data_IF_447086734026
#
_entry.id   IF_447086734026
#
_cell.length_a   1.000
_cell.length_b   1.000
_cell.length_c   1.000
_cell.angle_alpha   90.00
_cell.angle_beta   90.00
_cell.angle_gamma   90.00
#
_symmetry.space_group_name_H-M   'P 1'
#
loop_
_entity.id
_entity.type
_entity.pdbx_description
1 polymer ?
#
# COMPACT_ATOMS: atom_id res chain seq x y z
N UNK A 1 27.75 -62.23 9.80
CA UNK A 1 27.25 -61.11 9.68
C UNK A 1 25.88 -61.78 10.55
N UNK A 2 26.13 -60.87 11.71
CA UNK A 2 24.62 -60.90 12.63
C UNK A 2 24.17 -59.42 12.36
N UNK A 3 22.70 -60.07 11.52
CA UNK A 3 21.30 -59.45 11.78
C UNK A 3 21.15 -58.69 13.04
N UNK A 4 21.25 -57.53 13.20
CA UNK A 4 20.75 -57.38 14.57
C UNK A 4 19.11 -56.48 14.48
N UNK A 5 18.23 -57.55 14.41
CA UNK A 5 16.70 -56.74 14.72
C UNK A 5 16.78 -55.60 15.89
N UNK A 6 16.78 -54.70 15.79
CA UNK A 6 16.15 -53.78 17.13
C UNK A 6 14.59 -53.30 17.20
N UNK A 7 14.50 -54.10 17.93
CA UNK A 7 12.73 -53.99 18.53
C UNK A 7 12.47 -52.57 18.30
N UNK A 8 11.67 -52.64 17.62
CA UNK A 8 10.55 -51.15 17.39
C UNK A 8 9.65 -51.35 18.81
N UNK A 9 10.22 -50.72 20.26
CA UNK A 9 9.54 -50.47 21.11
C UNK A 9 8.48 -49.40 20.77
N UNK A 10 6.83 -49.74 20.80
CA UNK A 10 5.89 -49.20 20.65
C UNK A 10 6.52 -48.06 21.99
N UNK A 11 6.59 -47.31 21.54
CA UNK A 11 6.51 -45.82 22.83
C UNK A 11 5.61 -44.33 22.12
N UNK A 12 4.39 -44.48 21.74
CA UNK A 12 3.59 -43.50 21.88
C UNK A 12 2.03 -44.49 22.22
N UNK A 13 2.38 -44.28 23.26
CA UNK A 13 0.85 -44.57 24.48
C UNK A 13 0.77 -43.18 25.03
N UNK A 14 0.28 -42.00 24.38
CA UNK A 14 -0.17 -40.87 25.14
C UNK A 14 -0.66 -39.84 24.00
N UNK A 15 -1.70 -40.24 23.32
CA UNK A 15 -2.06 -38.63 22.33
C UNK A 15 -2.52 -37.57 23.04
N UNK A 16 -1.66 -36.61 23.58
CA UNK A 16 -2.50 -35.57 24.09
C UNK A 16 -2.80 -34.91 22.55
N UNK A 17 -3.91 -34.61 22.31
CA UNK A 17 -4.61 -33.40 21.04
C UNK A 17 -3.34 -32.66 20.62
N UNK A 18 -2.26 -32.73 20.38
CA UNK A 18 -1.50 -31.41 19.77
C UNK A 18 -2.69 -30.86 18.46
N UNK A 19 -3.09 -29.88 18.41
CA UNK A 19 -3.52 -28.94 17.48
C UNK A 19 -2.22 -28.47 16.91
N UNK A 20 -2.01 -29.24 16.06
CA UNK A 20 -0.96 -28.88 14.82
C UNK A 20 -2.14 -29.24 13.51
N UNK A 21 -2.11 -27.69 12.46
CA UNK A 21 -2.51 -28.50 11.13
C UNK A 21 -1.62 -29.35 10.83
N UNK A 22 -2.67 -30.59 10.31
CA UNK A 22 -2.46 -31.66 9.98
C UNK A 22 -1.50 -31.40 9.02
N UNK A 23 -0.74 -31.58 8.55
CA UNK A 23 0.18 -32.02 7.54
C UNK A 23 0.55 -33.43 7.18
N UNK A 24 0.76 -33.87 6.12
CA UNK A 24 0.72 -35.63 5.85
C UNK A 24 1.99 -36.10 6.35
N UNK A 25 1.49 -36.79 7.84
CA UNK A 25 2.34 -37.60 8.54
C UNK A 25 2.58 -38.78 7.83
N UNK A 26 4.36 -38.59 7.67
CA UNK A 26 4.39 -40.20 6.73
C UNK A 26 4.71 -40.99 7.99
N UNK A 27 4.09 -42.16 7.83
CA UNK A 27 3.80 -42.96 9.13
C UNK A 27 5.15 -44.06 9.07
N UNK A 28 5.93 -43.83 8.19
CA UNK A 28 7.21 -44.43 7.90
C UNK A 28 8.63 -43.37 7.79
N UNK A 29 8.56 -42.00 8.82
CA UNK A 29 9.34 -41.29 8.56
C UNK A 29 9.69 -40.59 10.40
N UNK A 30 10.72 -40.17 11.10
CA UNK A 30 10.49 -39.40 12.26
C UNK A 30 11.74 -39.02 12.04
N UNK A 31 12.05 -38.45 13.70
CA UNK A 31 13.58 -37.63 13.66
C UNK A 31 13.58 -38.81 15.04
N UNK A 32 14.27 -39.40 15.73
CA UNK A 32 14.65 -39.93 16.32
C UNK A 32 16.32 -40.20 17.41
N UNK A 33 16.31 -39.72 18.43
CA UNK A 33 17.67 -39.96 19.62
C UNK A 33 18.14 -41.01 19.22
N UNK A 34 19.74 -40.73 18.73
CA UNK A 34 20.95 -42.22 18.34
C UNK A 34 21.45 -41.28 19.11
N UNK A 35 21.70 -42.37 20.64
CA UNK A 35 23.45 -41.66 21.05
C UNK A 35 23.19 -40.45 21.65
N UNK A 36 24.01 -39.36 21.04
CA UNK A 36 24.18 -37.60 21.47
C UNK A 36 23.53 -36.58 20.15
N UNK A 37 23.02 -37.29 19.19
CA UNK A 37 22.50 -37.19 18.50
C UNK A 37 21.14 -37.25 17.70
N UNK A 38 20.15 -36.12 16.91
CA UNK A 38 19.00 -36.78 16.60
C UNK A 38 18.92 -36.47 15.18
N UNK A 39 18.18 -37.90 14.51
CA UNK A 39 18.88 -38.76 13.22
C UNK A 39 17.63 -38.78 12.43
N UNK A 40 17.45 -38.28 11.17
CA UNK A 40 16.51 -38.86 10.45
C UNK A 40 15.99 -39.48 10.05
N UNK A 41 15.26 -40.51 10.42
CA UNK A 41 14.93 -41.54 9.98
C UNK A 41 13.82 -42.62 8.81
N UNK A 42 14.03 -42.64 7.54
CA UNK A 42 12.90 -42.79 6.89
C UNK A 42 12.76 -44.65 6.54
N UNK A 43 11.56 -45.00 6.61
CA UNK A 43 11.76 -46.89 6.53
C UNK A 43 12.83 -47.90 7.36
N UNK A 44 13.06 -46.69 8.54
CA UNK A 44 13.90 -47.52 9.24
C UNK A 44 15.45 -47.30 9.15
N UNK A 45 15.55 -46.65 7.92
CA UNK A 45 17.09 -46.30 7.60
C UNK A 45 17.22 -45.03 7.90
N UNK A 46 18.56 -44.47 8.72
CA UNK A 46 19.08 -43.37 9.15
C UNK A 46 19.15 -42.98 7.23
N UNK A 47 18.46 -41.48 7.10
CA UNK A 47 19.12 -40.75 5.73
C UNK A 47 19.88 -39.75 5.54
N UNK A 48 21.34 -40.06 6.14
CA UNK A 48 22.34 -39.32 5.86
C UNK A 48 22.82 -38.27 4.62
N UNK A 49 21.67 -38.15 3.62
CA UNK A 49 22.40 -37.27 2.05
C UNK A 49 20.63 -36.44 2.26
N UNK A 50 20.05 -36.44 3.57
CA UNK A 50 18.88 -35.66 3.60
C UNK A 50 19.38 -34.21 4.09
N UNK A 51 18.97 -33.11 3.96
CA UNK A 51 19.07 -31.48 4.15
C UNK A 51 18.19 -30.75 3.67
N UNK A 52 17.37 -30.75 4.89
CA UNK A 52 15.85 -29.88 4.57
C UNK A 52 15.59 -29.35 6.39
N UNK A 53 14.42 -29.54 6.07
CA UNK A 53 12.79 -29.20 7.47
C UNK A 53 12.25 -30.69 7.20
N UNK A 54 12.54 -31.13 8.65
CA UNK A 54 11.31 -32.20 9.10
C UNK A 54 10.69 -32.06 10.33
N UNK A 55 9.69 -32.74 10.56
CA UNK A 55 9.09 -32.44 11.55
C UNK A 55 9.03 -34.05 12.31
N UNK A 56 8.65 -33.73 13.98
CA UNK A 56 8.21 -34.75 14.68
C UNK A 56 7.50 -34.10 15.80
N UNK A 57 6.83 -34.72 16.91
CA UNK A 57 5.58 -34.69 17.84
C UNK A 57 6.39 -33.04 18.96
N UNK A 58 7.13 -33.05 18.64
CA UNK A 58 8.28 -31.78 19.15
C UNK A 58 8.25 -30.94 18.78
N UNK A 59 7.90 -31.02 17.69
CA UNK A 59 8.11 -29.76 16.37
C UNK A 59 8.99 -30.36 15.20
N UNK A 60 9.00 -29.17 14.17
CA UNK A 60 9.72 -29.02 13.11
C UNK A 60 11.76 -28.50 13.51
N UNK A 61 12.41 -29.39 12.66
CA UNK A 61 14.00 -28.90 12.79
C UNK A 61 14.56 -29.25 11.15
N UNK A 62 15.69 -28.43 11.61
CA UNK A 62 16.59 -28.20 10.46
C UNK A 62 17.53 -29.80 10.45
N UNK A 63 17.49 -30.22 9.48
CA UNK A 63 18.53 -31.26 9.25
C UNK A 63 19.17 -31.07 8.26
N UNK A 64 20.43 -31.81 8.96
CA UNK A 64 22.00 -31.35 7.78
C UNK A 64 22.62 -32.95 7.69
N UNK A 65 23.02 -33.36 6.65
CA UNK A 65 23.21 -34.86 6.61
C UNK A 65 22.77 -35.59 7.42
N UNK A 66 21.24 -35.47 7.10
CA UNK A 66 20.65 -36.95 8.16
C UNK A 66 20.36 -36.14 9.79
N UNK A 67 21.53 -35.30 9.78
CA UNK A 67 21.39 -34.86 11.70
C UNK A 67 20.68 -33.70 12.10
N UNK A 68 20.26 -33.42 12.98
CA UNK A 68 19.58 -32.28 13.76
C UNK A 68 20.35 -31.00 13.65
N UNK A 69 20.74 -30.27 13.09
CA UNK A 69 21.51 -28.98 13.90
C UNK A 69 20.96 -27.99 13.89
N UNK A 70 21.25 -27.92 15.98
CA UNK A 70 20.72 -27.31 16.81
C UNK A 70 21.61 -25.91 16.62
N UNK A 71 22.67 -25.65 16.46
CA UNK A 71 22.83 -24.25 16.16
C UNK A 71 22.71 -23.79 14.74
N UNK A 72 21.66 -24.59 14.24
CA UNK A 72 21.43 -23.48 12.63
C UNK A 72 20.46 -22.63 13.30
N UNK A 73 20.43 -21.52 12.77
CA UNK A 73 19.43 -20.01 13.18
C UNK A 73 19.80 -19.62 11.37
N UNK A 74 18.42 -19.01 10.60
CA UNK A 74 18.80 -18.64 9.57
C UNK A 74 17.10 -19.54 8.84
N UNK A 75 17.57 -19.00 7.36
CA UNK A 75 15.89 -19.73 6.59
C UNK A 75 16.36 -21.04 6.10
N UNK A 76 15.69 -21.67 6.19
CA UNK A 76 15.01 -23.19 5.46
C UNK A 76 14.15 -23.23 4.49
N UNK A 77 14.15 -24.52 3.62
CA UNK A 77 13.11 -24.66 3.04
C UNK A 77 12.35 -26.18 3.60
N UNK A 78 11.11 -26.27 3.09
CA UNK A 78 10.83 -27.98 2.56
C UNK A 78 9.49 -27.48 1.58
N UNK A 79 9.23 -28.67 1.70
CA UNK A 79 7.45 -29.18 0.62
C UNK A 79 6.82 -27.79 0.93
N UNK A 80 6.52 -27.04 1.83
CA UNK A 80 5.46 -26.41 2.07
C UNK A 80 5.72 -25.13 1.97
N UNK A 81 7.23 -24.49 2.08
CA UNK A 81 7.93 -23.22 1.80
C UNK A 81 9.04 -23.46 2.29
N UNK A 82 9.44 -21.76 2.97
CA UNK A 82 10.70 -21.21 3.29
C UNK A 82 10.71 -20.84 4.73
N UNK A 83 11.12 -21.48 5.63
CA UNK A 83 10.79 -21.21 7.01
C UNK A 83 11.99 -20.46 7.62
N UNK A 84 11.62 -19.90 9.17
CA UNK A 84 12.82 -19.47 10.05
C UNK A 84 12.65 -20.28 11.12
N UNK A 85 14.47 -20.50 11.32
CA UNK A 85 14.84 -21.67 12.01
C UNK A 85 15.58 -20.76 12.94
N UNK A 86 15.32 -20.78 14.47
CA UNK A 86 16.39 -20.55 15.67
C UNK A 86 16.53 -21.76 16.46
N UNK A 87 18.05 -21.65 16.79
CA UNK A 87 18.48 -22.71 17.41
C UNK A 87 18.26 -24.31 17.14
N UNK A 88 18.08 -24.57 15.29
CA UNK A 88 17.48 -25.72 14.82
C UNK A 88 16.10 -26.39 15.09
N UNK A 89 15.21 -25.45 15.36
CA UNK A 89 13.87 -25.44 15.35
C UNK A 89 12.97 -24.39 14.84
N UNK A 90 11.94 -24.59 13.65
CA UNK A 90 11.24 -24.05 13.56
C UNK A 90 10.71 -23.08 14.83
N UNK A 91 10.58 -21.52 14.47
CA UNK A 91 9.92 -20.73 15.76
C UNK A 91 8.99 -20.05 14.59
N UNK A 92 7.65 -20.90 15.00
CA UNK A 92 6.58 -20.58 14.84
C UNK A 92 5.76 -19.07 15.03
N UNK A 93 6.88 -17.95 16.10
CA UNK A 93 6.11 -16.87 16.84
C UNK A 93 6.96 -16.17 16.20
N UNK A 94 7.95 -16.29 15.03
CA UNK A 94 8.48 -15.51 14.69
C UNK A 94 8.08 -14.65 13.21
N UNK A 95 7.62 -13.44 13.57
CA UNK A 95 7.00 -12.51 12.48
C UNK A 95 8.35 -11.18 12.18
N UNK A 96 8.85 -10.86 11.31
CA UNK A 96 9.66 -9.49 11.10
C UNK A 96 10.21 -10.01 9.67
N UNK A 97 11.35 -9.12 9.51
CA UNK A 97 12.05 -9.10 8.08
C UNK A 97 13.57 -9.44 8.37
N UNK A 98 14.06 -10.34 7.55
CA UNK A 98 15.34 -11.04 7.99
C UNK A 98 16.46 -11.08 6.96
N UNK A 99 17.20 -11.44 6.74
CA UNK A 99 18.26 -11.01 5.90
C UNK A 99 18.20 -12.97 5.20
N UNK A 100 17.80 -12.53 3.49
CA UNK A 100 18.10 -14.20 3.05
C UNK A 100 19.52 -13.96 1.93
N UNK A 101 20.74 -14.47 1.96
CA UNK A 101 21.92 -13.96 0.96
C UNK A 101 22.07 -12.55 0.79
N UNK A 102 21.01 -11.97 0.05
CA UNK A 102 21.58 -10.20 -0.79
C UNK A 102 20.50 -9.65 -0.43
N UNK A 103 19.40 -10.23 -0.19
CA UNK A 103 17.81 -9.58 -0.02
C UNK A 103 17.24 -9.68 1.55
N UNK A 104 16.90 -8.84 1.91
CA UNK A 104 15.68 -8.87 3.04
C UNK A 104 14.35 -9.39 2.54
N UNK A 105 13.76 -10.69 3.53
CA UNK A 105 12.72 -10.89 3.14
C UNK A 105 11.74 -10.65 4.21
N UNK A 106 10.26 -10.87 3.75
CA UNK A 106 9.50 -10.54 5.30
C UNK A 106 8.97 -12.29 5.91
N UNK A 107 8.80 -12.13 7.07
CA UNK A 107 8.68 -13.64 7.67
C UNK A 107 7.46 -13.21 8.29
N UNK A 108 6.41 -14.39 8.71
CA UNK A 108 4.91 -14.09 9.34
C UNK A 108 4.61 -15.38 9.79
N UNK A 109 4.91 -15.53 11.28
CA UNK A 109 4.52 -16.94 11.56
C UNK A 109 6.06 -18.07 11.19
N UNK A 110 6.66 -17.78 11.12
CA UNK A 110 7.88 -18.04 11.04
C UNK A 110 7.93 -18.58 9.34
N UNK A 111 7.13 -17.92 8.23
CA UNK A 111 7.04 -18.28 7.50
C UNK A 111 7.42 -17.39 6.08
N UNK A 112 8.21 -17.19 5.24
CA UNK A 112 8.38 -16.30 3.75
C UNK A 112 7.17 -16.42 2.96
N UNK A 113 6.38 -14.65 3.41
CA UNK A 113 5.39 -14.25 2.73
C UNK A 113 5.81 -13.95 1.13
N UNK A 114 5.69 -14.71 0.46
CA UNK A 114 6.11 -14.34 -1.05
C UNK A 114 4.50 -13.36 -1.89
N UNK A 115 3.73 -14.08 -0.82
CA UNK A 115 2.34 -13.03 -1.24
C UNK A 115 2.12 -12.10 -1.11
N UNK A 116 3.32 -11.74 0.18
CA UNK A 116 3.02 -9.92 0.46
C UNK A 116 2.66 -8.83 0.04
N UNK A 117 2.68 -8.10 -0.44
CA UNK A 117 3.12 -6.25 -0.85
C UNK A 117 2.42 -5.64 0.05
N UNK A 118 3.31 -4.51 0.89
CA UNK A 118 3.07 -3.23 1.49
C UNK A 118 3.77 -2.66 2.13
N UNK A 119 3.85 -2.41 3.49
CA UNK A 119 4.87 -1.70 4.22
C UNK A 119 5.13 -2.44 5.34
N UNK A 120 6.06 -2.72 6.28
CA UNK A 120 6.47 -3.31 7.37
C UNK A 120 7.73 -2.50 7.86
N UNK A 121 7.46 -2.46 9.59
CA UNK A 121 8.63 -1.92 10.30
C UNK A 121 9.90 -2.70 10.36
N UNK A 122 11.06 -2.14 9.63
CA UNK A 122 12.38 -2.90 10.13
C UNK A 122 13.62 -2.08 10.77
N UNK A 123 13.71 -2.50 12.27
CA UNK A 123 14.27 -1.23 13.46
C UNK A 123 13.50 -0.04 12.91
N UNK A 124 14.37 1.13 12.83
CA UNK A 124 13.79 2.66 12.42
C UNK A 124 13.17 3.15 11.86
N UNK A 125 13.15 2.11 10.56
CA UNK A 125 12.68 2.19 9.45
C UNK A 125 11.49 1.30 9.12
N UNK A 126 10.48 2.25 7.97
CA UNK A 126 9.34 1.23 7.33
C UNK A 126 9.84 1.13 5.94
N UNK A 127 10.03 -0.01 5.36
CA UNK A 127 10.40 -0.59 4.28
C UNK A 127 8.75 -1.23 3.49
N UNK A 128 9.31 -0.86 2.09
CA UNK A 128 8.18 -1.51 1.18
C UNK A 128 8.83 -2.97 0.63
N UNK A 129 7.68 -3.77 0.92
CA UNK A 129 8.06 -4.76 0.81
C UNK A 129 7.69 -4.99 -0.98
N UNK A 130 8.14 -5.97 -1.63
CA UNK A 130 6.78 -6.52 -3.44
C UNK A 130 7.43 -7.93 -3.33
N UNK A 131 6.11 -8.45 -3.13
CA UNK A 131 6.39 -9.87 -3.05
C UNK A 131 6.57 -11.39 -2.33
N UNK A 132 7.13 -10.50 -0.87
CA UNK A 132 7.88 -10.92 0.05
C UNK A 132 9.50 -10.07 0.26
N UNK A 133 10.09 -9.62 -0.65
CA UNK A 133 11.05 -8.88 -0.78
C UNK A 133 11.13 -7.53 -0.59
N UNK A 134 11.78 -6.69 -0.03
CA UNK A 134 12.61 -5.53 0.16
C UNK A 134 12.54 -5.00 -1.11
N UNK A 135 11.74 -4.01 -1.61
CA UNK A 135 12.05 -3.08 -2.80
C UNK A 135 12.41 -1.79 -2.91
N UNK A 136 13.95 -2.52 -3.01
CA UNK A 136 14.81 -0.32 -2.46
C UNK A 136 14.44 0.48 -4.18
N UNK A 137 13.65 -0.05 -5.01
CA UNK A 137 13.92 0.70 -6.44
C UNK A 137 12.23 1.25 -6.64
N UNK A 138 11.73 0.78 -5.58
CA UNK A 138 9.88 1.27 -5.04
C UNK A 138 10.37 3.20 -4.63
N UNK A 139 9.68 3.34 -5.63
CA UNK A 139 9.32 5.22 -5.12
C UNK A 139 7.49 5.89 -5.73
N UNK A 140 6.70 6.00 -4.45
CA UNK A 140 5.86 5.84 -5.20
C UNK A 140 4.52 6.08 -3.59
N UNK A 141 3.75 6.33 -3.52
CA UNK A 141 2.70 5.86 -2.53
C UNK A 141 2.63 4.24 -2.20
N UNK A 142 2.82 4.02 -1.23
CA UNK A 142 2.38 2.76 -1.23
C UNK A 142 1.27 2.48 1.08
N UNK A 143 0.43 1.35 0.96
CA UNK A 143 -0.25 1.10 2.26
C UNK A 143 0.03 0.22 3.16
N UNK A 144 0.10 0.67 4.34
CA UNK A 144 -0.22 -1.05 5.63
C UNK A 144 -1.56 -0.39 6.38
N UNK A 145 -1.95 -1.47 7.60
CA UNK A 145 -2.43 -1.13 8.08
C UNK A 145 -3.13 0.14 8.97
N UNK A 146 -2.10 1.58 8.47
CA UNK A 146 -2.20 2.32 9.42
C UNK A 146 -2.27 4.08 7.94
N UNK A 147 -1.79 3.11 7.26
CA UNK A 147 -3.06 4.58 5.91
C UNK A 147 -1.54 4.12 5.09
N UNK A 148 -1.53 5.03 4.07
CA UNK A 148 -0.77 5.05 2.65
C UNK A 148 0.42 6.56 3.14
N UNK A 149 1.78 5.68 2.25
CA UNK A 149 2.42 6.69 2.89
C UNK A 149 3.41 6.57 1.46
N UNK A 150 4.31 7.72 1.73
CA UNK A 150 4.81 8.09 1.00
C UNK A 150 6.63 7.34 0.90
N UNK A 151 6.96 6.56 0.03
CA UNK A 151 7.80 5.73 -0.13
C UNK A 151 8.47 6.01 -1.22
N UNK A 152 10.47 6.56 -0.63
CA UNK A 152 11.30 6.83 -1.63
C UNK A 152 12.60 5.84 -1.60
N UNK A 153 12.40 5.18 -2.69
CA UNK A 153 13.84 4.48 -2.30
C UNK A 153 13.32 3.10 -1.79
N UNK A 154 12.27 2.68 -1.54
CA UNK A 154 11.97 1.43 -0.55
C UNK A 154 11.76 1.80 0.98
N UNK A 155 11.91 2.40 0.80
CA UNK A 155 11.97 3.67 2.59
C UNK A 155 10.61 4.55 3.03
N UNK A 156 10.10 4.55 3.96
CA UNK A 156 8.80 5.46 3.89
C UNK A 156 9.64 6.57 4.62
N UNK A 157 9.21 7.80 4.13
CA UNK A 157 9.90 9.58 3.83
C UNK A 157 8.47 9.81 4.65
N UNK A 158 8.73 10.08 5.89
CA UNK A 158 8.21 10.78 6.91
C UNK A 158 8.49 12.62 6.93
N UNK A 159 8.91 12.68 6.05
CA UNK A 159 9.73 13.96 5.89
C UNK A 159 8.86 14.71 4.81
N UNK A 160 8.33 14.00 3.91
CA UNK A 160 7.94 14.42 2.65
C UNK A 160 6.31 15.30 2.48
N UNK A 161 6.54 16.54 2.37
CA UNK A 161 5.06 17.27 2.03
C UNK A 161 4.92 18.05 0.43
N UNK A 162 3.73 17.09 -0.19
CA UNK A 162 3.39 17.99 -1.31
C UNK A 162 2.67 17.08 -2.27
N UNK A 163 2.73 16.89 -3.43
CA UNK A 163 1.85 15.89 -4.59
C UNK A 163 2.79 14.78 -4.61
N UNK A 164 2.13 13.35 -4.71
CA UNK A 164 2.63 12.18 -5.14
C UNK A 164 1.55 11.15 -5.74
N UNK A 165 1.94 10.12 -6.53
CA UNK A 165 1.56 9.26 -7.66
C UNK A 165 1.16 7.78 -7.09
N UNK A 166 0.26 7.40 -7.05
CA UNK A 166 -0.14 5.91 -6.94
C UNK A 166 -0.83 5.56 -8.24
N UNK A 167 -1.38 4.21 -8.69
CA UNK A 167 -2.44 3.70 -9.73
C UNK A 167 -3.58 3.89 -9.35
N UNK A 168 -4.07 4.62 -8.37
CA UNK A 168 -5.49 5.35 -8.14
C UNK A 168 -5.32 6.75 -8.51
N UNK A 169 -4.01 7.60 -8.51
CA UNK A 169 -4.05 9.11 -8.60
C UNK A 169 -2.97 9.26 -7.92
N UNK A 170 -3.29 10.84 -8.05
CA UNK A 170 -2.35 11.73 -7.61
C UNK A 170 -3.16 12.21 -6.43
N UNK A 171 -2.25 12.00 -5.19
CA UNK A 171 -2.47 12.54 -3.88
C UNK A 171 -1.74 13.78 -3.02
N UNK A 172 -2.17 13.90 -2.01
CA UNK A 172 -1.30 15.12 -1.13
C UNK A 172 -0.83 14.65 0.04
N UNK A 173 0.47 14.72 0.29
CA UNK A 173 1.33 14.46 1.65
C UNK A 173 1.70 15.05 2.49
N UNK A 174 0.98 14.70 3.70
CA UNK A 174 1.78 15.42 4.93
C UNK A 174 2.52 14.77 5.51
N UNK A 175 3.67 15.18 5.67
CA UNK A 175 4.32 14.60 7.12
C UNK A 175 4.38 13.00 6.52
N UNK A 176 4.71 12.33 5.23
CA UNK A 176 4.84 11.38 4.81
C UNK A 176 3.68 10.66 4.93
N UNK A 177 2.45 11.38 4.89
CA UNK A 177 0.99 10.30 4.92
C UNK A 177 0.65 11.06 3.92
N UNK A 178 -0.56 10.01 3.03
CA UNK A 178 -1.96 11.00 2.31
C UNK A 178 -2.90 11.36 3.74
N UNK A 179 -2.89 12.87 3.58
CA UNK A 179 -4.15 13.47 4.32
C UNK A 179 -5.34 13.59 3.56
N UNK A 180 -6.18 12.64 4.01
CA UNK A 180 -7.45 12.21 3.36
C UNK A 180 -8.36 13.54 3.65
N UNK A 181 -8.22 13.92 4.43
CA UNK A 181 -9.25 15.51 5.43
C UNK A 181 -8.76 16.57 4.18
N UNK A 182 -7.38 16.48 3.49
CA UNK A 182 -7.71 17.66 2.66
C UNK A 182 -7.97 17.69 1.56
N UNK A 183 -8.97 19.47 1.52
CA UNK A 183 -10.05 19.59 0.17
C UNK A 183 -9.68 21.11 -0.25
N UNK A 184 -9.16 21.38 -1.19
CA UNK A 184 -8.57 22.87 -1.33
C UNK A 184 -7.50 22.65 -2.60
N UNK A 185 -7.02 23.88 -2.84
CA UNK A 185 -5.71 24.01 -3.92
C UNK A 185 -4.94 23.83 -3.15
N UNK A 186 -3.66 23.38 -4.30
CA UNK A 186 -2.52 22.86 -4.41
C UNK A 186 -1.48 23.08 -5.51
N UNK A 187 -0.61 23.52 -5.42
CA UNK A 187 0.64 24.24 -6.26
C UNK A 187 1.24 22.80 -6.53
N UNK A 188 1.01 22.40 -7.77
CA UNK A 188 1.42 21.05 -9.00
C UNK A 188 2.08 21.55 -9.98
N UNK A 189 3.89 21.99 -10.19
CA UNK A 189 4.35 22.41 -10.68
C UNK A 189 4.66 23.84 -11.09
N UNK A 190 3.80 24.35 -12.58
CA UNK A 190 2.79 25.22 -12.95
C UNK A 190 1.99 25.49 -13.11
N UNK A 191 0.88 24.76 -12.58
CA UNK A 191 -0.80 24.30 -12.55
C UNK A 191 -0.80 24.76 -10.84
N UNK A 192 -2.34 25.03 -10.71
CA UNK A 192 -3.08 25.29 -9.55
C UNK A 192 -3.61 24.20 -9.80
N UNK A 193 -4.00 23.41 -8.67
CA UNK A 193 -4.84 22.16 -9.01
C UNK A 193 -5.89 22.08 -7.94
N UNK A 194 -6.98 21.44 -8.27
CA UNK A 194 -7.84 21.47 -6.91
C UNK A 194 -7.97 19.72 -6.78
N UNK A 195 -8.28 19.68 -5.29
CA UNK A 195 -8.24 18.55 -4.44
C UNK A 195 -9.43 18.14 -3.31
N UNK A 196 -9.92 16.87 -4.08
CA UNK A 196 -10.92 16.52 -2.76
C UNK A 196 -10.44 15.36 -2.03
N UNK A 197 -10.61 15.19 -0.95
CA UNK A 197 -10.59 14.38 -0.22
C UNK A 197 -9.32 13.47 -0.40
N UNK A 198 -7.95 14.70 -0.60
CA UNK A 198 -6.21 14.32 -0.55
C UNK A 198 -6.02 14.24 -2.43
N UNK A 199 -7.24 13.72 -3.25
CA UNK A 199 -7.12 13.17 -4.76
C UNK A 199 -7.29 14.60 -5.45
N UNK A 200 -6.29 14.85 -6.14
CA UNK A 200 -6.63 15.55 -7.36
C UNK A 200 -8.01 15.53 -8.30
N UNK A 201 -8.59 15.97 -8.72
CA UNK A 201 -9.73 15.67 -9.15
C UNK A 201 -9.64 16.03 -10.77
N UNK A 202 -9.28 15.54 -11.43
CA UNK A 202 -8.87 15.96 -12.85
C UNK A 202 -10.27 16.06 -14.11
N UNK A 203 -11.54 15.35 -13.33
CA UNK A 203 -12.73 15.29 -13.61
C UNK A 203 -13.77 16.89 -13.05
N UNK A 204 -12.84 17.54 -12.37
CA UNK A 204 -14.11 18.02 -11.33
C UNK A 204 -13.70 19.88 -12.58
N UNK A 205 -14.93 20.41 -12.52
CA UNK A 205 -15.47 21.85 -13.38
C UNK A 205 -16.17 22.53 -12.25
N UNK A 206 -15.41 23.44 -11.88
CA UNK A 206 -16.58 23.96 -10.74
C UNK A 206 -15.99 25.59 -10.85
N UNK A 207 -16.13 26.05 -9.46
CA UNK A 207 -15.86 28.19 -9.33
C UNK A 207 -15.36 27.14 -7.96
N UNK A 208 -14.17 27.75 -7.48
CA UNK A 208 -14.58 27.34 -5.70
C UNK A 208 -13.34 28.61 -5.16
N UNK A 209 -13.77 28.94 -4.00
CA UNK A 209 -13.17 29.66 -2.91
C UNK A 209 -11.53 29.84 -2.47
N UNK A 210 -10.73 30.06 -2.66
CA UNK A 210 -9.17 30.07 -2.65
C UNK A 210 -9.19 31.47 -1.35
N UNK A 211 -9.44 31.53 -0.69
CA UNK A 211 -8.68 32.39 0.49
C UNK A 211 -9.53 34.00 -0.12
N UNK A 212 -10.89 33.82 -0.28
CA UNK A 212 -11.53 35.14 -0.84
C UNK A 212 -11.11 35.28 -2.20
N UNK A 213 -10.95 34.04 -3.21
CA UNK A 213 -10.30 34.70 -4.65
C UNK A 213 -11.32 33.67 -5.21
N UNK A 214 -12.27 34.04 -5.58
CA UNK A 214 -12.96 32.40 -6.60
C UNK A 214 -12.43 32.72 -7.63
N UNK A 215 -11.69 30.77 -7.84
CA UNK A 215 -11.43 30.58 -8.82
C UNK A 215 -12.15 29.54 -10.10
N UNK A 216 -11.94 29.64 -11.33
CA UNK A 216 -12.76 28.62 -12.01
C UNK A 216 -11.78 27.78 -12.17
N UNK A 217 -12.19 26.36 -11.82
CA UNK A 217 -11.78 25.11 -12.31
C UNK A 217 -12.05 24.18 -13.46
N UNK A 218 -11.15 24.16 -14.17
CA UNK A 218 -11.44 22.87 -15.26
C UNK A 218 -10.23 21.97 -15.71
N UNK A 219 -11.28 20.72 -15.41
CA UNK A 219 -10.65 19.45 -15.55
C UNK A 219 -9.56 19.29 -14.44
N UNK A 220 -10.12 19.93 -13.22
CA UNK A 220 -9.64 19.57 -11.99
C UNK A 220 -7.74 20.66 -11.88
N UNK A 221 -7.82 21.79 -12.75
CA UNK A 221 -7.12 22.52 -12.23
C UNK A 221 -7.86 24.39 -12.84
N UNK A 222 -6.94 25.31 -12.29
CA UNK A 222 -7.25 26.74 -12.33
C UNK A 222 -7.12 27.02 -13.98
N UNK A 223 -8.23 27.39 -15.02
CA UNK A 223 -7.71 27.99 -16.24
C UNK A 223 -7.76 29.25 -16.03
N UNK A 224 -6.84 29.95 -15.83
CA UNK A 224 -6.70 31.56 -15.78
C UNK A 224 -6.79 32.04 -17.84
N UNK A 225 -6.66 31.29 -18.47
CA UNK A 225 -7.36 31.98 -19.69
C UNK A 225 -8.80 31.78 -20.09
N UNK A 226 -9.53 31.09 -18.94
CA UNK A 226 -10.85 31.52 -19.21
C UNK A 226 -11.84 33.18 -19.02
N UNK A 227 -12.61 33.36 -19.94
CA UNK A 227 -12.99 34.55 -19.65
C UNK A 227 -14.42 34.42 -20.11
N UNK A 228 -15.84 34.47 -19.13
CA UNK A 228 -17.20 33.69 -19.63
C UNK A 228 -17.84 33.88 -18.06
N UNK A 229 -18.61 33.09 -18.85
CA UNK A 229 -19.79 32.90 -17.42
C UNK A 229 -19.92 31.53 -17.16
N UNK A 230 -19.60 31.05 -16.02
CA UNK A 230 -19.15 29.47 -15.30
C UNK A 230 -20.64 29.49 -14.16
N UNK A 231 -20.39 28.32 -13.29
CA UNK A 231 -21.58 27.99 -12.21
C UNK A 231 -21.03 27.41 -11.67
N UNK A 232 -21.46 27.40 -10.20
CA UNK A 232 -21.69 26.46 -8.88
C UNK A 232 -22.72 26.51 -8.34
N UNK A 233 -22.63 26.05 -6.97
CA UNK A 233 -24.00 25.63 -6.66
C UNK A 233 -24.72 27.32 -5.84
N UNK A 234 -23.79 28.09 -5.95
CA UNK A 234 -24.23 28.99 -5.28
C UNK A 234 -24.80 30.35 -6.64
N UNK A 235 -24.37 29.77 -7.71
CA UNK A 235 -25.11 30.64 -9.08
C UNK A 235 -24.31 30.52 -10.10
N UNK A 236 -24.72 31.36 -11.34
CA UNK A 236 -23.91 31.79 -12.10
C UNK A 236 -22.66 32.70 -11.94
N UNK A 237 -21.77 33.18 -12.63
CA UNK A 237 -20.62 33.78 -12.07
C UNK A 237 -20.20 34.50 -13.54
N UNK A 238 -19.94 36.13 -13.39
CA UNK A 238 -18.59 36.58 -14.38
C UNK A 238 -17.31 35.72 -14.42
N UNK A 239 -16.78 35.34 -15.09
CA UNK A 239 -15.46 34.76 -14.93
C UNK A 239 -14.25 35.66 -15.90
N UNK A 240 -13.61 36.37 -15.07
CA UNK A 240 -12.45 37.15 -16.45
C UNK A 240 -10.85 36.52 -16.00
N UNK A 241 -10.07 36.16 -16.68
CA UNK A 241 -8.68 35.30 -16.49
C UNK A 241 -9.01 34.30 -15.29
N UNK A 242 -9.79 33.36 -15.61
CA UNK A 242 -9.90 32.28 -14.23
C UNK A 242 -10.55 32.78 -13.00
N UNK A 243 -10.88 34.24 -13.07
CA UNK A 243 -11.50 34.79 -11.33
C UNK A 243 -12.71 35.34 -11.39
N UNK A 244 -13.70 34.96 -10.53
CA UNK A 244 -14.45 35.80 -10.70
C UNK A 244 -14.52 37.64 -10.52
N UNK A 245 -15.11 38.05 -11.31
CA UNK A 245 -15.11 39.46 -11.35
C UNK A 245 -16.39 40.22 -10.58
N UNK A 246 -16.09 40.30 -9.36
CA UNK A 246 -17.68 40.81 -8.72
C UNK A 246 -17.98 41.86 -8.41
N UNK A 247 -17.14 42.80 -9.38
CA UNK A 247 -17.42 44.29 -9.77
C UNK A 247 -18.26 44.46 -11.18
N UNK A 248 -18.31 43.27 -11.99
CA UNK A 248 -18.55 43.09 -13.55
C UNK A 248 -20.29 43.71 -12.85
N UNK A 249 -20.41 44.63 -14.39
CA UNK A 249 -22.34 44.65 -14.18
C UNK A 249 -22.02 44.89 -15.96
N UNK A 250 -23.46 44.46 -16.47
CA UNK A 250 -23.49 44.17 -17.52
C UNK A 250 -23.80 43.27 -18.76
N UNK A 251 -23.88 43.61 -19.65
CA UNK A 251 -24.33 42.00 -20.18
C UNK A 251 -22.60 41.14 -20.91
N UNK A 252 -23.46 39.52 -20.62
CA UNK A 252 -22.12 38.81 -21.31
C UNK A 252 -22.93 37.47 -21.54
N UNK A 253 -21.93 36.79 -22.56
CA UNK A 253 -22.47 35.37 -22.99
C UNK A 253 -21.92 34.20 -22.13
N UNK A 254 -22.48 33.38 -22.74
CA UNK A 254 -22.26 31.58 -22.43
C UNK A 254 -23.01 30.74 -24.05
N UNK A 255 -22.67 29.66 -24.17
CA UNK A 255 -23.19 28.66 -24.63
C UNK A 255 -24.93 28.91 -24.65
N UNK A 256 -25.26 29.21 -23.63
CA UNK A 256 -27.11 29.17 -22.97
C UNK A 256 -27.61 30.73 -23.22
N UNK A 257 -26.95 31.26 -23.89
CA UNK A 257 -27.47 32.55 -24.49
C UNK A 257 -26.67 34.09 -23.77
N UNK A 258 -27.25 35.21 -23.41
CA UNK A 258 -26.85 36.44 -23.83
C UNK A 258 -27.64 36.77 -22.15
N UNK A 259 -26.75 36.89 -21.25
CA UNK A 259 -27.58 37.48 -19.48
C UNK A 259 -26.98 38.59 -19.22
N UNK A 260 -27.25 39.48 -18.03
CA UNK A 260 -27.69 40.47 -17.31
C UNK A 260 -26.76 39.94 -15.75
N UNK A 261 -25.82 40.65 -16.11
CA UNK A 261 -25.03 40.28 -14.82
C UNK A 261 -24.65 41.64 -13.99
N UNK A 262 -25.48 41.48 -12.15
CA UNK A 262 -25.08 42.50 -11.50
C UNK A 262 -23.69 41.47 -10.25
N UNK A 263 -22.85 42.77 -9.77
CA UNK A 263 -21.81 42.22 -9.02
C UNK A 263 -21.02 40.50 -9.21
N UNK A 264 -21.08 40.75 -10.49
CA UNK A 264 -20.13 39.31 -11.37
C UNK A 264 -21.28 38.34 -11.10
N UNK A 265 -22.58 38.22 -10.91
CA UNK A 265 -23.38 37.42 -11.02
C UNK A 265 -24.58 37.60 -11.51
N UNK A 266 -25.00 36.23 -12.30
CA UNK A 266 -26.38 36.33 -13.49
C UNK A 266 -27.40 36.85 -12.50
N UNK A 267 -28.49 37.62 -13.10
CA UNK A 267 -29.27 37.72 -12.78
C UNK A 267 -30.73 37.38 -12.96
N UNK A 268 -30.94 36.18 -12.91
CA UNK A 268 -32.27 35.87 -14.06
C UNK A 268 -33.58 36.52 -14.08
N UNK A 269 -33.67 37.54 -13.12
CA UNK A 269 -34.79 38.13 -12.43
C UNK A 269 -34.55 39.31 -13.37
N UNK A 270 -33.90 40.00 -13.61
CA UNK A 270 -33.55 40.90 -14.80
C UNK A 270 -34.46 40.86 -15.98
N UNK A 271 -35.60 41.83 -16.32
CA UNK A 271 -36.18 41.89 -17.65
C UNK A 271 -36.87 43.28 -17.93
N UNK A 272 -35.51 43.68 -18.91
CA UNK A 272 -35.69 45.31 -19.48
C UNK A 272 -35.43 45.30 -20.80
N UNK A 273 -35.37 46.04 -21.48
CA UNK A 273 -34.50 46.91 -22.69
C UNK A 273 -33.17 47.53 -22.21
N UNK A 274 -32.14 47.01 -22.28
CA UNK A 274 -31.18 47.91 -21.91
C UNK A 274 -29.96 47.39 -23.24
N UNK A 275 -29.60 49.04 -23.76
CA UNK A 275 -28.53 49.37 -24.57
C UNK A 275 -27.12 48.04 -24.22
N UNK A 276 -26.43 47.71 -25.32
CA UNK A 276 -25.62 46.73 -26.25
C UNK A 276 -25.13 46.99 -26.62
N UNK A 277 -23.81 48.01 -26.90
CA UNK A 277 -23.19 48.83 -28.06
C UNK A 277 -24.15 49.85 -28.59
N UNK A 278 -24.44 49.94 -29.87
CA UNK A 278 -25.23 50.61 -31.04
C UNK A 278 -26.85 50.24 -30.57
N UNK A 279 -27.10 49.30 -30.06
CA UNK A 279 -28.85 48.03 -30.43
C UNK A 279 -29.13 48.26 -28.89
N UNK A 280 -30.58 47.89 -29.06
CA UNK A 280 -31.22 48.01 -27.64
C UNK A 280 -31.99 46.73 -27.66
N UNK A 281 -31.66 45.42 -26.52
CA UNK A 281 -31.73 44.51 -26.42
C UNK A 281 -32.49 43.95 -24.86
N UNK A 282 -33.75 43.24 -25.57
CA UNK A 282 -34.27 42.55 -24.38
C UNK A 282 -34.24 41.37 -23.83
N UNK A 283 -34.14 41.68 -22.50
CA UNK A 283 -33.25 40.92 -21.63
C UNK A 283 -34.44 39.63 -20.97
#
# INVERSE_FOLDING_TARGET
MKKLLIGVGLACGLMLLCNINAFAYDENSDIIEQGNEWVYVKNGVVQYDYTGIRDNCNGWWRIENGVVNFNYTGLADNENGRFYIEDGKVNFDFTGIIQDGGNLVYVENSKVRYDYTGIKQYYNEWLYIKNGVVDYSYTGIAENENGWWRVENGVVNFDYTGLADNENGRFYIEDGRVNFDYTGFMQDGNDLVYLIESKVRYDYNSIEDNNGEWLYINNGKVDYSYTGIAENENGWWRIEGGKVNFNYNGLADNENGRFYIVNGRVNFDYTDVIQDGADWVYI
#
